data_IF_186873807886
#
_entry.id   IF_186873807886
#
_cell.length_a   1.000
_cell.length_b   1.000
_cell.length_c   1.000
_cell.angle_alpha   90.00
_cell.angle_beta   90.00
_cell.angle_gamma   90.00
#
_symmetry.space_group_name_H-M   'P 1'
#
loop_
_entity.id
_entity.type
_entity.pdbx_description
1 polymer ?
#
# COMPACT_ATOMS: atom_id res chain seq x y z
N UNK A 1 85.49 -66.27 -51.24
CA UNK A 1 85.92 -64.77 -51.84
C UNK A 1 85.65 -64.09 -50.46
N UNK A 2 86.56 -63.34 -50.15
CA UNK A 2 86.15 -62.20 -49.17
C UNK A 2 85.40 -60.35 -49.87
N UNK A 3 84.32 -59.92 -49.73
CA UNK A 3 83.82 -58.93 -49.95
C UNK A 3 84.94 -58.20 -50.04
N UNK A 4 84.50 -56.91 -51.34
CA UNK A 4 85.89 -56.10 -51.56
C UNK A 4 85.50 -55.40 -50.56
N UNK A 5 86.25 -54.30 -50.11
CA UNK A 5 86.34 -53.33 -49.46
C UNK A 5 84.67 -52.05 -49.97
N UNK A 6 85.38 -51.84 -51.08
CA UNK A 6 84.12 -50.88 -51.97
C UNK A 6 82.48 -51.22 -51.83
N UNK A 7 82.53 -52.98 -51.57
CA UNK A 7 81.03 -53.35 -51.80
C UNK A 7 80.36 -53.06 -50.14
N UNK A 8 81.71 -53.47 -49.23
CA UNK A 8 81.39 -53.16 -47.54
C UNK A 8 80.86 -51.61 -47.20
N UNK A 9 81.96 -50.98 -47.71
CA UNK A 9 81.10 -49.34 -48.14
C UNK A 9 79.88 -49.30 -48.56
N UNK A 10 79.51 -49.64 -49.70
CA UNK A 10 77.80 -49.45 -50.18
C UNK A 10 77.22 -49.83 -49.44
N UNK A 11 77.36 -51.04 -48.63
CA UNK A 11 76.55 -51.78 -47.63
C UNK A 11 76.58 -50.50 -46.07
N UNK A 12 77.52 -50.08 -45.79
CA UNK A 12 77.53 -48.88 -44.51
C UNK A 12 76.72 -48.02 -45.31
N UNK A 13 76.95 -47.25 -46.60
CA UNK A 13 76.25 -46.20 -46.81
C UNK A 13 74.56 -46.61 -46.90
N UNK A 14 74.18 -47.79 -47.60
CA UNK A 14 72.60 -48.18 -47.71
C UNK A 14 72.32 -48.33 -46.03
N UNK A 15 73.27 -48.83 -45.05
CA UNK A 15 72.71 -48.95 -43.49
C UNK A 15 72.33 -47.42 -43.09
N UNK A 16 73.19 -46.68 -42.95
CA UNK A 16 72.90 -45.29 -42.98
C UNK A 16 71.60 -44.29 -43.15
N UNK A 17 71.87 -44.24 -44.69
CA UNK A 17 70.53 -44.10 -44.67
C UNK A 17 68.89 -44.56 -44.88
N UNK A 18 69.30 -45.93 -44.68
CA UNK A 18 67.63 -46.81 -43.83
C UNK A 18 67.71 -46.29 -42.29
N UNK A 19 68.57 -46.29 -41.77
CA UNK A 19 68.98 -45.40 -40.74
C UNK A 19 68.51 -43.94 -40.33
N UNK A 20 68.86 -42.99 -41.02
CA UNK A 20 68.33 -41.86 -41.45
C UNK A 20 66.63 -41.63 -41.88
N UNK A 21 66.10 -42.46 -42.87
CA UNK A 21 64.95 -42.39 -43.45
C UNK A 21 64.26 -43.12 -42.04
N UNK A 22 64.02 -43.70 -41.82
CA UNK A 22 63.45 -44.20 -40.50
C UNK A 22 63.52 -43.24 -39.29
N UNK A 23 64.71 -43.03 -38.67
CA UNK A 23 64.66 -41.91 -37.71
C UNK A 23 63.38 -40.38 -38.43
N UNK A 24 63.55 -39.92 -39.56
CA UNK A 24 62.66 -39.22 -40.67
C UNK A 24 61.41 -39.39 -40.15
N UNK A 25 60.95 -40.16 -40.65
CA UNK A 25 59.38 -41.06 -40.60
C UNK A 25 59.20 -40.88 -39.27
N UNK A 26 59.53 -41.80 -38.22
CA UNK A 26 59.60 -41.35 -36.84
C UNK A 26 59.19 -39.96 -36.29
N UNK A 27 60.13 -38.90 -36.76
CA UNK A 27 59.56 -37.77 -36.53
C UNK A 27 58.63 -37.15 -37.46
N UNK A 28 58.47 -37.32 -38.18
CA UNK A 28 57.02 -37.02 -39.13
C UNK A 28 55.87 -37.53 -38.43
N UNK A 29 56.19 -39.03 -37.64
CA UNK A 29 55.07 -39.32 -37.05
C UNK A 29 55.13 -38.61 -35.99
N UNK A 30 55.83 -38.97 -34.51
CA UNK A 30 55.96 -37.84 -33.96
C UNK A 30 54.98 -36.25 -34.15
N UNK A 31 55.44 -35.71 -34.81
CA UNK A 31 54.95 -34.57 -35.48
C UNK A 31 53.26 -34.48 -35.76
N UNK A 32 52.92 -34.98 -36.77
CA UNK A 32 51.82 -35.84 -37.19
C UNK A 32 51.03 -35.96 -35.67
N UNK A 33 51.58 -37.22 -34.64
CA UNK A 33 50.95 -37.04 -33.87
C UNK A 33 50.55 -35.91 -32.60
N UNK A 34 51.53 -34.99 -31.98
CA UNK A 34 51.77 -33.88 -31.11
C UNK A 34 50.52 -33.07 -32.17
N UNK A 35 50.27 -32.83 -33.74
CA UNK A 35 49.07 -31.65 -34.29
C UNK A 35 48.09 -32.07 -33.76
N UNK A 36 47.82 -33.54 -34.15
CA UNK A 36 45.99 -34.40 -33.58
C UNK A 36 46.24 -33.80 -31.93
N UNK A 37 46.95 -34.27 -31.39
CA UNK A 37 46.96 -34.58 -29.74
C UNK A 37 47.01 -32.77 -29.22
N UNK A 38 47.54 -32.04 -30.16
CA UNK A 38 47.13 -30.17 -30.15
C UNK A 38 45.53 -29.95 -30.25
N UNK A 39 45.00 -30.44 -31.39
CA UNK A 39 44.27 -30.18 -31.82
C UNK A 39 42.55 -30.72 -30.56
N UNK A 40 42.94 -31.73 -30.63
CA UNK A 40 41.69 -32.90 -29.39
C UNK A 40 42.02 -31.30 -28.15
N UNK A 41 42.85 -31.05 -27.63
CA UNK A 41 42.97 -30.85 -26.29
C UNK A 41 42.56 -29.34 -26.49
N UNK A 42 43.27 -28.69 -27.65
CA UNK A 42 42.61 -27.21 -27.82
C UNK A 42 41.33 -27.38 -27.94
N UNK A 43 40.28 -28.40 -28.40
CA UNK A 43 39.10 -28.48 -29.08
C UNK A 43 38.14 -28.86 -27.42
N UNK A 44 38.92 -29.70 -26.67
CA UNK A 44 38.30 -29.97 -25.28
C UNK A 44 38.50 -28.73 -24.12
N UNK A 45 39.34 -28.12 -24.05
CA UNK A 45 39.57 -26.94 -23.67
C UNK A 45 38.59 -25.75 -24.15
N UNK A 46 38.42 -25.25 -25.01
CA UNK A 46 36.98 -24.52 -25.53
C UNK A 46 35.68 -25.04 -25.54
N UNK A 47 35.41 -26.37 -25.28
CA UNK A 47 34.34 -26.70 -25.18
C UNK A 47 34.04 -26.74 -23.68
N UNK A 48 35.17 -26.87 -23.27
CA UNK A 48 34.73 -27.06 -21.31
C UNK A 48 34.54 -25.25 -20.86
N UNK A 49 35.21 -24.35 -22.02
CA UNK A 49 34.86 -23.22 -21.43
C UNK A 49 33.54 -22.31 -21.99
N UNK A 50 33.31 -22.96 -23.20
CA UNK A 50 31.96 -22.94 -23.73
C UNK A 50 30.95 -22.98 -23.18
N UNK A 51 30.82 -24.25 -22.21
CA UNK A 51 29.74 -24.67 -21.43
C UNK A 51 30.06 -23.97 -20.05
N UNK A 52 30.55 -23.08 -19.61
CA UNK A 52 30.86 -22.75 -18.81
C UNK A 52 29.84 -21.21 -18.55
N UNK A 53 30.76 -20.51 -19.99
CA UNK A 53 29.98 -19.35 -20.87
C UNK A 53 28.15 -19.59 -20.68
N UNK A 54 28.11 -20.39 -21.69
CA UNK A 54 26.93 -20.86 -21.70
C UNK A 54 25.51 -20.74 -20.11
N UNK A 55 26.46 -21.88 -19.26
CA UNK A 55 26.23 -21.81 -17.90
C UNK A 55 25.53 -19.98 -17.35
N UNK A 56 26.64 -19.54 -17.45
CA UNK A 56 26.83 -18.16 -17.11
C UNK A 56 26.37 -17.29 -17.06
N UNK A 57 25.91 -17.34 -18.85
CA UNK A 57 24.58 -16.73 -19.37
C UNK A 57 22.96 -16.80 -19.38
N UNK A 58 22.76 -18.29 -18.84
CA UNK A 58 21.63 -18.69 -18.52
C UNK A 58 21.36 -18.37 -17.63
N UNK A 59 22.14 -18.09 -16.16
CA UNK A 59 21.55 -17.74 -15.02
C UNK A 59 21.46 -16.15 -14.79
N UNK A 60 21.98 -15.40 -16.02
CA UNK A 60 21.97 -14.27 -16.16
C UNK A 60 20.79 -13.76 -16.68
N UNK A 61 20.23 -14.62 -17.63
CA UNK A 61 19.28 -14.29 -18.44
C UNK A 61 17.75 -14.76 -17.46
N UNK A 62 17.90 -15.55 -16.87
CA UNK A 62 17.13 -16.19 -15.60
C UNK A 62 16.77 -14.78 -14.44
N UNK A 63 17.38 -14.67 -14.26
CA UNK A 63 18.02 -13.40 -13.23
C UNK A 63 17.28 -12.14 -14.04
N UNK A 64 17.63 -11.75 -15.53
CA UNK A 64 17.00 -10.58 -15.61
C UNK A 64 15.40 -10.50 -15.79
N UNK A 65 14.99 -12.13 -16.39
CA UNK A 65 13.55 -12.14 -16.83
C UNK A 65 13.00 -12.34 -15.61
N UNK A 66 13.32 -12.89 -14.24
CA UNK A 66 12.80 -12.48 -12.93
C UNK A 66 12.81 -11.23 -12.30
N UNK A 67 13.95 -9.81 -12.61
CA UNK A 67 13.30 -9.06 -12.21
C UNK A 67 12.94 -8.52 -13.08
N UNK A 68 12.62 -8.35 -14.49
CA UNK A 68 11.81 -7.64 -15.19
C UNK A 68 9.99 -8.00 -14.53
N UNK A 69 9.79 -9.83 -14.18
CA UNK A 69 8.48 -9.37 -13.55
C UNK A 69 8.17 -9.38 -12.35
N UNK A 70 9.49 -9.10 -11.73
CA UNK A 70 9.32 -8.09 -10.05
C UNK A 70 9.03 -6.51 -10.66
N UNK A 71 9.72 -6.46 -11.26
CA UNK A 71 9.50 -4.73 -11.73
C UNK A 71 8.10 -4.46 -12.51
N UNK A 72 7.66 -5.11 -13.39
CA UNK A 72 6.51 -5.26 -13.73
C UNK A 72 5.51 -5.14 -12.53
N UNK A 73 5.40 -6.25 -11.74
CA UNK A 73 4.43 -6.61 -10.63
C UNK A 73 4.27 -5.44 -9.77
N UNK A 74 5.73 -4.63 -9.23
CA UNK A 74 6.04 -3.38 -8.64
C UNK A 74 5.46 -2.12 -8.84
N UNK A 75 4.91 -2.00 -10.52
CA UNK A 75 4.58 -1.10 -11.33
C UNK A 75 3.38 -0.91 -11.19
N UNK A 76 2.58 -2.37 -11.31
CA UNK A 76 1.10 -2.66 -11.43
C UNK A 76 0.49 -2.33 -9.92
N UNK A 77 1.30 -2.88 -9.12
CA UNK A 77 1.23 -2.62 -7.42
C UNK A 77 1.32 -1.06 -7.30
N UNK A 78 2.02 -0.14 -7.50
CA UNK A 78 1.98 1.07 -6.97
C UNK A 78 1.35 2.30 -8.19
N UNK A 79 0.83 1.82 -9.18
CA UNK A 79 -0.51 1.72 -9.69
C UNK A 79 -1.84 1.58 -9.10
N UNK A 80 -1.82 0.44 -8.94
CA UNK A 80 -3.10 0.23 -7.54
C UNK A 80 -3.31 0.99 -6.59
N UNK A 81 -2.32 1.37 -6.31
CA UNK A 81 -2.12 1.88 -4.60
C UNK A 81 -2.68 3.30 -4.52
N UNK A 82 -2.11 3.80 -5.93
CA UNK A 82 -2.21 5.42 -6.28
C UNK A 82 -3.28 5.50 -6.85
N UNK A 83 -4.18 4.41 -7.47
CA UNK A 83 -5.72 4.67 -7.70
C UNK A 83 -6.49 4.58 -6.64
N UNK A 84 -5.96 3.73 -5.58
CA UNK A 84 -6.91 3.63 -4.28
C UNK A 84 -6.64 4.83 -3.55
N UNK A 85 -5.59 5.54 -3.39
CA UNK A 85 -5.41 6.95 -2.88
C UNK A 85 -6.20 7.56 -3.44
N UNK A 86 -6.36 7.64 -4.70
CA UNK A 86 -7.02 8.88 -5.63
C UNK A 86 -8.59 8.93 -4.78
N UNK A 87 -9.08 7.68 -4.69
CA UNK A 87 -10.73 6.88 -4.41
C UNK A 87 -10.62 7.84 -2.93
N UNK A 88 -9.70 7.01 -1.98
CA UNK A 88 -9.55 7.40 -0.75
C UNK A 88 -9.81 9.33 -0.71
N UNK A 89 -8.87 10.03 -1.25
CA UNK A 89 -8.94 11.48 -0.98
C UNK A 89 -10.24 12.13 -1.74
N UNK A 90 -10.66 11.59 -2.57
CA UNK A 90 -12.05 12.14 -3.34
C UNK A 90 -12.96 11.72 -1.94
N UNK A 91 -13.51 10.58 -1.49
CA UNK A 91 -14.13 10.64 -0.39
C UNK A 91 -13.80 11.58 0.64
N UNK A 92 -13.16 11.53 0.97
CA UNK A 92 -12.50 12.71 1.74
C UNK A 92 -12.89 13.98 1.67
N UNK A 93 -13.00 14.50 0.40
CA UNK A 93 -13.06 15.85 -0.36
C UNK A 93 -14.63 16.09 -0.19
N UNK A 94 -15.73 15.14 -0.58
CA UNK A 94 -16.70 14.63 -0.20
C UNK A 94 -17.13 15.16 1.14
N UNK A 95 -16.93 14.79 2.32
CA UNK A 95 -16.66 14.75 3.33
C UNK A 95 -16.53 15.79 4.25
N UNK A 96 -15.84 16.73 3.39
CA UNK A 96 -14.94 17.77 3.91
C UNK A 96 -16.21 18.90 3.44
N UNK A 97 -16.12 18.75 1.93
CA UNK A 97 -17.80 19.54 1.84
C UNK A 97 -18.84 19.46 1.97
N UNK A 98 -19.22 18.31 2.58
CA UNK A 98 -20.89 18.35 3.89
C UNK A 98 -20.31 19.30 4.93
N UNK A 99 -19.07 19.18 5.31
CA UNK A 99 -18.81 19.49 6.60
C UNK A 99 -18.84 21.10 6.79
N UNK A 100 -18.03 21.70 5.49
CA UNK A 100 -18.34 23.16 5.12
C UNK A 100 -19.43 23.52 5.14
N UNK A 101 -20.80 22.68 4.18
CA UNK A 101 -22.02 23.19 4.29
C UNK A 101 -22.89 23.03 5.08
N UNK A 102 -22.63 21.75 6.61
CA UNK A 102 -22.93 22.45 7.40
C UNK A 102 -22.74 23.59 8.28
N UNK A 103 -21.46 24.04 8.21
CA UNK A 103 -21.24 25.41 8.78
C UNK A 103 -22.00 26.39 8.11
N UNK A 104 -22.75 26.22 6.74
CA UNK A 104 -23.86 26.84 6.26
C UNK A 104 -24.95 27.18 7.01
N UNK A 105 -25.75 25.70 7.56
CA UNK A 105 -26.93 25.95 8.10
C UNK A 105 -26.57 26.23 9.24
N UNK A 106 -25.41 26.45 9.95
CA UNK A 106 -25.35 27.58 11.47
C UNK A 106 -25.71 29.42 11.52
N UNK A 107 -25.45 28.88 10.16
CA UNK A 107 -25.89 30.43 9.81
C UNK A 107 -27.28 31.03 9.97
N UNK A 108 -28.10 30.14 10.13
CA UNK A 108 -29.56 30.29 9.68
C UNK A 108 -30.00 30.01 11.22
N UNK A 109 -30.07 31.15 12.42
CA UNK A 109 -30.59 31.08 13.73
C UNK A 109 -31.89 30.65 13.75
N UNK A 110 -33.06 30.70 12.35
CA UNK A 110 -34.25 29.94 12.66
C UNK A 110 -34.32 28.67 12.87
N UNK A 111 -33.55 27.90 11.66
CA UNK A 111 -33.08 26.85 11.74
C UNK A 111 -32.69 26.05 12.57
N UNK A 112 -31.53 26.82 13.07
CA UNK A 112 -30.37 26.13 14.17
C UNK A 112 -30.60 25.95 15.20
N UNK A 113 -31.86 27.16 15.77
CA UNK A 113 -32.36 26.74 17.31
C UNK A 113 -32.87 25.29 17.13
N UNK A 114 -33.97 25.11 16.30
CA UNK A 114 -34.83 24.23 16.19
C UNK A 114 -33.52 22.67 16.13
N UNK A 115 -32.58 22.75 15.41
CA UNK A 115 -31.79 21.55 15.52
C UNK A 115 -31.31 21.82 16.67
N UNK A 116 -30.56 22.36 17.65
CA UNK A 116 -30.02 22.30 18.81
C UNK A 116 -30.74 22.26 19.82
N UNK A 117 -32.15 22.40 19.58
CA UNK A 117 -33.51 21.76 20.54
C UNK A 117 -33.42 20.37 20.58
N UNK A 118 -33.27 19.63 19.47
CA UNK A 118 -33.52 18.14 19.18
C UNK A 118 -31.88 17.73 19.59
N UNK A 119 -31.02 18.27 19.91
CA UNK A 119 -29.67 17.68 20.19
C UNK A 119 -29.56 17.35 21.33
N UNK A 120 -29.94 19.00 21.91
CA UNK A 120 -29.86 18.84 23.34
C UNK A 120 -30.77 17.77 24.37
N UNK A 121 -32.15 17.26 23.54
CA UNK A 121 -32.75 16.42 24.23
C UNK A 121 -32.27 14.81 23.74
N UNK A 122 -31.66 14.72 22.65
CA UNK A 122 -31.09 13.35 22.16
C UNK A 122 -29.91 13.42 23.35
N UNK A 123 -29.00 14.51 23.51
CA UNK A 123 -28.25 14.12 24.64
C UNK A 123 -28.43 13.41 25.76
N UNK A 124 -29.79 14.62 26.23
CA UNK A 124 -30.16 14.38 27.58
C UNK A 124 -30.98 12.95 27.96
N UNK A 125 -31.08 12.29 26.86
CA UNK A 125 -31.83 10.58 26.42
C UNK A 125 -30.68 9.90 26.77
N UNK A 126 -29.63 9.78 26.31
CA UNK A 126 -28.61 9.04 26.18
C UNK A 126 -27.67 9.06 27.69
N UNK A 127 -27.93 10.40 28.03
CA UNK A 127 -26.98 10.76 29.96
C UNK A 127 -27.98 10.63 30.78
N UNK A 128 -29.28 10.38 30.41
CA UNK A 128 -30.08 10.15 31.71
C UNK A 128 -29.63 10.63 33.40
N UNK A 129 -28.96 11.42 33.45
CA UNK A 129 -28.89 12.09 35.32
C UNK A 129 -29.64 13.26 35.06
N UNK A 130 -29.99 13.54 36.53
CA UNK A 130 -30.37 14.85 37.07
C UNK A 130 -29.59 15.74 37.23
N UNK A 131 -27.96 15.67 37.02
CA UNK A 131 -27.67 16.86 36.51
C UNK A 131 -26.30 17.05 35.25
N UNK A 132 -26.73 18.29 34.66
CA UNK A 132 -25.78 17.54 33.08
C UNK A 132 -24.91 19.30 33.39
N UNK A 133 -23.96 18.92 32.43
CA UNK A 133 -23.29 20.08 32.30
C UNK A 133 -22.81 20.47 30.60
N UNK A 134 -23.49 21.45 30.01
CA UNK A 134 -23.49 21.55 28.71
C UNK A 134 -22.73 22.64 27.86
N UNK A 135 -21.88 22.27 27.34
CA UNK A 135 -20.31 22.94 26.63
C UNK A 135 -20.89 23.17 25.30
N UNK A 136 -20.66 24.11 24.78
CA UNK A 136 -20.83 24.60 23.37
C UNK A 136 -20.11 25.35 22.70
N UNK A 137 -19.91 26.38 21.84
CA UNK A 137 -19.51 27.01 21.28
C UNK A 137 -19.65 28.66 21.63
N UNK A 138 -18.63 29.57 22.00
CA UNK A 138 -18.71 31.07 22.61
C UNK A 138 -20.28 31.61 22.02
N UNK A 139 -20.32 31.42 20.65
CA UNK A 139 -21.21 32.12 19.50
C UNK A 139 -22.71 31.86 19.88
N UNK A 140 -22.85 30.53 20.03
CA UNK A 140 -24.13 29.55 20.48
C UNK A 140 -24.23 30.01 21.67
N UNK A 141 -24.00 30.35 23.31
CA UNK A 141 -24.54 30.19 24.02
C UNK A 141 -26.04 31.20 24.53
N UNK A 142 -26.01 32.47 23.69
CA UNK A 142 -27.51 33.04 23.52
C UNK A 142 -28.16 32.11 23.25
N UNK A 143 -27.83 31.40 22.14
CA UNK A 143 -29.63 30.70 21.50
C UNK A 143 -29.22 29.56 21.94
N UNK A 144 -28.54 28.72 23.25
CA UNK A 144 -28.20 27.65 23.82
C UNK A 144 -29.10 27.78 25.14
N UNK A 145 -29.37 29.51 25.90
CA UNK A 145 -29.64 29.36 27.29
C UNK A 145 -31.14 29.97 26.92
N UNK A 146 -31.61 30.35 25.47
CA UNK A 146 -33.32 30.22 24.75
C UNK A 146 -33.44 28.76 24.51
N UNK A 147 -32.75 27.73 24.45
CA UNK A 147 -33.36 26.55 23.91
C UNK A 147 -33.49 25.47 25.20
N UNK A 148 -32.47 25.81 26.33
CA UNK A 148 -32.52 25.12 27.43
C UNK A 148 -33.83 24.57 27.72
N UNK A 149 -34.81 25.66 28.24
CA UNK A 149 -36.02 25.27 28.86
C UNK A 149 -36.95 24.97 28.08
N UNK A 150 -37.17 24.98 26.94
CA UNK A 150 -38.18 24.24 25.91
C UNK A 150 -37.64 22.56 25.98
N UNK A 151 -35.74 22.46 25.67
CA UNK A 151 -35.50 21.46 25.82
C UNK A 151 -35.76 20.76 27.09
N UNK A 152 -35.78 20.90 28.41
CA UNK A 152 -35.77 20.86 29.80
C UNK A 152 -37.56 20.10 29.78
N UNK A 153 -38.37 20.65 29.13
CA UNK A 153 -40.16 20.75 29.40
C UNK A 153 -39.92 19.65 28.42
N UNK A 154 -39.44 19.60 27.26
CA UNK A 154 -39.28 18.41 26.26
C UNK A 154 -39.04 16.84 27.04
N UNK A 155 -37.93 16.84 27.28
CA UNK A 155 -37.17 15.80 28.14
C UNK A 155 -38.30 15.28 29.48
N UNK A 156 -38.91 16.31 30.42
CA UNK A 156 -40.00 16.13 31.30
C UNK A 156 -41.05 15.52 30.95
N UNK A 157 -41.39 16.18 29.56
CA UNK A 157 -42.66 15.42 29.67
C UNK A 157 -41.84 14.01 29.02
N UNK A 158 -41.38 13.13 28.27
CA UNK A 158 -40.93 12.19 27.82
C UNK A 158 -40.90 11.11 29.22
N UNK A 159 -39.25 11.32 30.10
CA UNK A 159 -39.05 10.54 31.07
C UNK A 159 -39.66 11.13 32.51
N UNK A 160 -40.74 11.92 32.52
CA UNK A 160 -41.31 12.67 33.91
C UNK A 160 -39.87 12.77 35.13
N UNK A 161 -38.84 12.69 34.77
CA UNK A 161 -37.44 13.33 35.40
C UNK A 161 -37.33 14.50 35.06
N UNK A 162 -37.03 15.37 36.77
CA UNK A 162 -36.73 16.62 36.04
C UNK A 162 -35.30 16.70 35.76
N UNK A 163 -34.46 17.67 35.30
CA UNK A 163 -32.69 17.98 34.73
C UNK A 163 -32.31 19.40 35.04
N UNK A 164 -31.64 19.38 36.21
CA UNK A 164 -30.63 20.60 36.10
C UNK A 164 -29.94 20.97 35.19
N UNK A 165 -29.92 21.68 34.30
CA UNK A 165 -28.61 21.97 32.97
C UNK A 165 -28.16 23.01 32.83
N UNK A 166 -26.83 23.07 33.32
CA UNK A 166 -26.33 24.10 33.79
C UNK A 166 -24.82 24.06 32.30
N UNK A 167 -24.85 25.33 31.36
CA UNK A 167 -24.02 25.80 31.08
C UNK A 167 -22.62 26.02 31.22
N UNK A 168 -21.70 25.31 30.97
CA UNK A 168 -20.23 25.50 31.39
C UNK A 168 -19.33 26.93 30.67
N UNK A 169 -18.91 28.05 31.67
CA UNK A 169 -18.76 29.43 31.26
C UNK A 169 -17.20 29.48 31.22
N UNK A 170 -16.57 27.94 31.25
CA UNK A 170 -15.01 27.99 32.25
C UNK A 170 -14.18 27.85 30.73
N UNK A 171 -14.91 26.25 30.00
CA UNK A 171 -14.64 25.79 28.77
C UNK A 171 -15.38 25.70 27.57
N UNK A 172 -14.97 26.08 26.25
CA UNK A 172 -15.75 26.58 25.62
C UNK A 172 -15.47 25.35 24.56
N UNK A 173 -16.45 25.02 23.47
CA UNK A 173 -16.29 24.16 22.35
C UNK A 173 -15.19 25.03 21.25
N UNK A 174 -14.13 24.06 20.41
CA UNK A 174 -13.22 24.93 19.42
C UNK A 174 -14.17 25.89 18.87
N UNK A 175 -13.97 26.99 18.21
CA UNK A 175 -14.14 28.15 17.32
C UNK A 175 -14.14 27.61 15.96
N UNK A 176 -13.59 26.81 15.96
CA UNK A 176 -13.69 25.70 14.02
C UNK A 176 -14.18 24.93 14.01
N UNK A 177 -15.38 24.45 15.45
CA UNK A 177 -16.12 23.62 15.19
C UNK A 177 -17.39 24.32 14.35
N UNK A 178 -17.95 23.46 14.09
CA UNK A 178 -19.20 23.93 12.44
C UNK A 178 -20.91 23.92 13.41
N UNK A 179 -20.11 23.87 14.97
CA UNK A 179 -21.68 23.74 15.85
C UNK A 179 -21.75 22.64 16.61
N UNK A 180 -23.23 22.97 17.78
CA UNK A 180 -23.57 21.39 18.27
C UNK A 180 -23.32 21.77 19.81
N UNK A 181 -23.37 20.55 20.77
CA UNK A 181 -23.18 20.78 21.98
C UNK A 181 -21.85 19.22 22.36
N UNK A 182 -22.03 19.57 23.26
CA UNK A 182 -21.21 18.18 23.90
C UNK A 182 -22.26 18.07 25.72
N UNK A 183 -22.55 17.06 26.01
CA UNK A 183 -22.98 17.14 27.62
C UNK A 183 -21.98 16.43 28.30
N UNK A 184 -22.00 16.88 29.45
CA UNK A 184 -21.37 16.10 30.71
C UNK A 184 -21.83 15.54 32.11
N UNK A 185 -21.91 14.76 32.54
CA UNK A 185 -22.35 14.27 33.47
C UNK A 185 -21.59 13.85 34.67
N UNK A 186 -22.08 12.95 35.91
CA UNK A 186 -21.02 12.72 36.96
C UNK A 186 -19.96 13.47 36.99
N UNK A 187 -19.66 14.74 36.95
CA UNK A 187 -18.52 15.73 37.44
C UNK A 187 -17.61 15.49 36.45
N UNK A 188 -17.67 15.31 34.95
CA UNK A 188 -17.05 14.72 33.83
C UNK A 188 -16.81 13.48 33.94
N UNK A 189 -17.08 12.54 34.06
CA UNK A 189 -16.62 10.76 33.54
C UNK A 189 -18.04 10.59 32.45
N UNK A 190 -18.69 11.36 32.15
CA UNK A 190 -19.99 10.83 31.43
C UNK A 190 -19.28 11.97 29.90
N UNK A 191 -18.84 11.45 29.36
CA UNK A 191 -19.40 12.56 27.70
C UNK A 191 -19.70 11.90 27.13
N UNK A 192 -21.07 12.98 26.10
CA UNK A 192 -21.89 12.62 25.38
C UNK A 192 -21.66 13.94 23.82
N UNK A 193 -20.68 13.33 22.76
CA UNK A 193 -20.50 14.49 21.96
C UNK A 193 -21.65 14.65 20.67
N UNK A 194 -22.63 15.63 21.23
CA UNK A 194 -23.32 15.42 20.15
C UNK A 194 -23.23 16.96 19.24
N UNK A 195 -21.81 16.78 18.39
CA UNK A 195 -21.47 18.49 17.67
C UNK A 195 -22.08 18.26 16.18
N UNK A 196 -22.46 18.33 15.36
CA UNK A 196 -22.19 18.14 14.34
C UNK A 196 -21.28 17.67 13.18
N UNK A 197 -19.87 17.93 13.79
CA UNK A 197 -18.87 16.91 12.80
C UNK A 197 -18.59 15.48 13.47
N UNK A 198 -19.65 15.34 14.64
CA UNK A 198 -19.21 14.36 15.27
C UNK A 198 -19.98 13.56 14.68
N UNK A 199 -21.77 13.65 14.68
CA UNK A 199 -22.35 13.36 13.83
C UNK A 199 -22.24 12.94 12.33
N UNK A 200 -21.39 13.95 11.58
CA UNK A 200 -20.88 13.76 10.38
C UNK A 200 -20.13 12.35 10.58
N UNK A 201 -18.84 12.18 11.34
CA UNK A 201 -18.12 11.27 11.39
C UNK A 201 -18.92 10.31 11.24
N UNK A 202 -19.81 9.87 12.66
CA UNK A 202 -20.96 8.56 12.63
C UNK A 202 -21.23 8.05 11.52
N UNK A 203 -22.14 9.19 11.07
CA UNK A 203 -22.64 8.72 9.68
C UNK A 203 -21.71 8.50 8.83
N UNK A 204 -20.99 9.05 8.08
CA UNK A 204 -20.30 8.57 7.36
C UNK A 204 -19.03 7.79 7.69
N UNK A 205 -19.00 6.99 8.62
CA UNK A 205 -18.32 5.37 8.92
C UNK A 205 -19.22 4.52 8.25
N UNK A 206 -20.81 4.74 8.45
CA UNK A 206 -21.90 3.82 8.35
C UNK A 206 -22.13 3.82 6.78
N UNK A 207 -22.19 5.04 6.11
CA UNK A 207 -22.16 5.29 4.88
C UNK A 207 -21.34 5.17 3.93
N UNK A 208 -20.01 5.19 4.44
CA UNK A 208 -18.82 5.02 3.81
C UNK A 208 -19.32 3.86 2.23
N UNK A 209 -19.74 2.79 2.38
CA UNK A 209 -20.22 1.49 1.33
C UNK A 209 -21.11 2.17 0.58
N UNK A 210 -22.37 2.77 0.91
CA UNK A 210 -22.74 3.73 0.22
C UNK A 210 -22.33 5.02 -0.56
N UNK A 211 -22.00 5.76 -0.05
CA UNK A 211 -20.82 6.90 -0.87
C UNK A 211 -20.02 6.31 -1.80
N UNK A 212 -19.43 5.25 -1.43
CA UNK A 212 -18.76 4.48 -2.79
C UNK A 212 -19.49 3.88 -3.84
N UNK A 213 -20.15 3.41 -3.18
CA UNK A 213 -21.74 2.31 -4.72
C UNK A 213 -21.80 4.09 -5.65
N UNK A 214 -22.07 5.35 -5.03
CA UNK A 214 -22.60 6.28 -5.49
C UNK A 214 -21.53 7.10 -6.04
N UNK A 215 -20.19 7.28 -5.61
CA UNK A 215 -19.32 7.83 -6.24
C UNK A 215 -18.85 7.06 -7.21
N UNK A 216 -18.56 5.59 -7.40
CA UNK A 216 -17.62 4.63 -8.29
C UNK A 216 -18.23 3.46 -8.58
N UNK A 217 -19.95 3.16 -8.50
CA UNK A 217 -20.50 2.69 -9.25
C UNK A 217 -20.58 1.13 -7.91
N UNK A 218 -21.78 0.69 -8.58
CA UNK A 218 -21.45 -0.90 -7.72
C UNK A 218 -20.88 -1.84 -8.48
N UNK A 219 -20.22 -2.69 -7.54
CA UNK A 219 -19.23 -4.04 -8.08
C UNK A 219 -20.29 -4.67 -8.98
N UNK A 220 -19.80 -4.86 -10.52
CA UNK A 220 -20.59 -5.56 -11.45
C UNK A 220 -20.33 -6.95 -11.02
N UNK A 221 -19.06 -7.47 -9.79
CA UNK A 221 -18.97 -8.97 -9.68
C UNK A 221 -19.49 -9.48 -8.68
N UNK A 222 -20.55 -8.33 -7.95
CA UNK A 222 -21.08 -8.98 -6.52
C UNK A 222 -23.07 -9.44 -6.93
N UNK A 223 -23.00 -10.41 -7.10
CA UNK A 223 -24.38 -10.89 -7.28
C UNK A 223 -24.91 -11.00 -6.15
N UNK A 224 -24.88 -11.06 -5.09
CA UNK A 224 -25.75 -11.27 -3.83
C UNK A 224 -25.28 -9.78 -2.82
N UNK A 225 -26.59 -9.68 -2.03
CA UNK A 225 -26.85 -8.65 -1.09
C UNK A 225 -27.22 -8.69 -0.01
N UNK A 226 -27.67 -10.21 0.24
CA UNK A 226 -28.24 -10.71 1.59
C UNK A 226 -27.02 -11.22 2.31
#
# INVERSE_FOLDING_TARGET
MALSDADVQKQIKHMMAFIEQEANEKAEEIDAKAEEEFNIEKGRLVQQQRLKIMEYYEKKEKQVELQKKIQSSNMLNQARLKVLKVREDHVSSVLDDARKRLGEVTKNESEYKVVLSKLIVQGLYQVMEPKVILRCRQVDVPLVRDVIPTSAEQYKAAMKQDVEIVIDEKDFLSADTCGGVELFALNGRIKVPNTLESRLALISQQLVPEIRNALFGRNVNRKFTD
#
